data_IF_190571616932
#
_entry.id   IF_190571616932
#
_cell.length_a   1.000
_cell.length_b   1.000
_cell.length_c   1.000
_cell.angle_alpha   90.00
_cell.angle_beta   90.00
_cell.angle_gamma   90.00
#
_symmetry.space_group_name_H-M   'P 1'
#
loop_
_entity.id
_entity.type
_entity.pdbx_description
1 polymer ?
#
# COMPACT_ATOMS: atom_id res chain seq x y z
N UNK A 1 -6.89 -14.14 24.35
CA UNK A 1 -5.81 -14.41 23.46
C UNK A 1 -5.83 -15.55 22.23
N UNK A 2 -7.18 -16.32 22.71
CA UNK A 2 -7.43 -17.40 20.78
C UNK A 2 -7.98 -16.65 19.99
N UNK A 3 -8.72 -15.29 19.55
CA UNK A 3 -8.53 -14.97 18.55
C UNK A 3 -7.24 -15.05 18.02
N UNK A 4 -6.03 -14.59 17.54
CA UNK A 4 -5.03 -14.51 16.98
C UNK A 4 -4.53 -15.96 16.37
N UNK A 5 -4.71 -16.97 17.44
CA UNK A 5 -4.64 -18.57 17.06
C UNK A 5 -5.41 -18.79 15.82
N UNK A 6 -6.86 -18.54 16.21
CA UNK A 6 -7.31 -18.75 14.83
C UNK A 6 -7.35 -18.13 13.75
N UNK A 7 -7.13 -17.25 13.57
CA UNK A 7 -6.61 -16.45 12.44
C UNK A 7 -5.72 -16.51 11.42
N UNK A 8 -4.73 -17.36 12.57
CA UNK A 8 -2.86 -18.42 12.04
C UNK A 8 -3.33 -19.21 11.10
N UNK A 9 -4.39 -20.65 12.29
CA UNK A 9 -4.86 -21.71 11.73
C UNK A 9 -5.57 -21.47 10.52
N UNK A 10 -6.29 -20.65 10.30
CA UNK A 10 -7.42 -20.30 8.88
C UNK A 10 -6.37 -19.72 8.00
N UNK A 11 -5.59 -19.12 8.04
CA UNK A 11 -4.20 -18.48 7.02
C UNK A 11 -3.32 -19.50 6.34
N UNK A 12 -3.23 -20.70 7.27
CA UNK A 12 -2.67 -21.86 7.36
C UNK A 12 -3.28 -23.20 6.09
N UNK A 13 -4.20 -23.16 6.49
CA UNK A 13 -5.57 -23.81 5.85
C UNK A 13 -5.54 -23.08 4.53
N UNK A 14 -5.50 -21.75 4.35
CA UNK A 14 -4.84 -21.02 3.10
C UNK A 14 -3.92 -21.60 1.88
N UNK A 15 -2.75 -22.29 3.05
CA UNK A 15 -1.42 -22.49 2.33
C UNK A 15 -0.88 -23.23 2.03
N UNK A 16 -1.78 -24.57 2.49
CA UNK A 16 -1.37 -25.80 2.47
C UNK A 16 -1.26 -26.00 1.27
N UNK A 17 -2.09 -25.78 0.41
CA UNK A 17 -1.99 -26.02 -1.20
C UNK A 17 -0.77 -25.87 -1.75
N UNK A 18 -0.29 -24.92 -1.46
CA UNK A 18 1.09 -24.09 -1.72
C UNK A 18 2.05 -24.80 -1.84
N UNK A 19 2.35 -25.33 -0.12
CA UNK A 19 3.24 -25.84 0.74
C UNK A 19 3.45 -27.22 -0.04
N UNK A 20 2.31 -27.88 -0.37
CA UNK A 20 2.01 -29.18 -1.01
C UNK A 20 2.69 -29.14 -2.48
N UNK A 21 2.27 -28.16 -3.51
CA UNK A 21 2.72 -27.81 -4.20
C UNK A 21 4.52 -27.88 -4.14
N UNK A 22 4.93 -26.72 -3.59
CA UNK A 22 6.80 -26.76 -3.00
C UNK A 22 7.50 -28.19 -2.91
N UNK A 23 7.29 -28.80 -1.62
CA UNK A 23 7.28 -29.95 -1.42
C UNK A 23 7.49 -30.85 -2.43
N UNK A 24 6.45 -31.20 -3.39
CA UNK A 24 6.34 -32.28 -4.75
C UNK A 24 7.54 -31.57 -5.64
N UNK A 25 7.66 -30.06 -5.89
CA UNK A 25 8.54 -30.02 -6.66
C UNK A 25 9.92 -30.15 -6.44
N UNK A 26 9.83 -29.86 -4.71
CA UNK A 26 11.45 -29.64 -4.61
C UNK A 26 11.84 -31.40 -4.42
N UNK A 27 10.76 -32.87 -4.21
CA UNK A 27 10.87 -33.54 -4.55
C UNK A 27 11.56 -34.09 -5.45
N UNK A 28 11.04 -33.97 -6.58
CA UNK A 28 11.05 -33.83 -7.93
C UNK A 28 12.38 -33.18 -8.40
N UNK A 29 13.07 -32.21 -8.49
CA UNK A 29 13.92 -31.52 -8.68
C UNK A 29 15.05 -32.56 -8.00
N UNK A 30 15.20 -32.07 -6.48
CA UNK A 30 16.68 -32.96 -5.76
C UNK A 30 16.34 -34.94 -6.34
N UNK A 31 15.14 -35.46 -6.91
CA UNK A 31 15.05 -36.35 -7.71
C UNK A 31 16.09 -36.48 -8.68
N UNK A 32 15.77 -34.95 -9.20
CA UNK A 32 16.23 -35.13 -11.04
C UNK A 32 18.12 -35.26 -10.90
N UNK A 33 18.43 -34.10 -9.96
CA UNK A 33 19.42 -33.58 -10.13
C UNK A 33 20.21 -34.69 -9.09
N UNK A 34 19.73 -35.42 -8.08
CA UNK A 34 20.53 -36.71 -7.68
C UNK A 34 21.20 -37.82 -8.65
N UNK A 35 20.30 -37.75 -9.71
CA UNK A 35 20.22 -38.68 -11.12
C UNK A 35 21.67 -38.21 -11.63
N UNK A 36 22.90 -37.60 -11.38
CA UNK A 36 23.35 -37.49 -12.64
C UNK A 36 24.36 -38.83 -13.16
N UNK A 37 24.21 -39.60 -12.45
CA UNK A 37 25.16 -40.63 -12.48
C UNK A 37 24.81 -42.11 -12.94
N UNK A 38 23.12 -42.12 -12.77
CA UNK A 38 22.59 -43.58 -12.66
C UNK A 38 21.89 -43.47 -14.34
N UNK A 39 21.26 -45.02 -14.00
CA UNK A 39 21.03 -45.83 -15.12
C UNK A 39 19.23 -45.02 -15.42
N UNK A 40 18.53 -44.59 -16.46
CA UNK A 40 17.49 -44.53 -16.74
C UNK A 40 16.20 -45.31 -15.95
N UNK A 41 16.92 -46.51 -15.68
CA UNK A 41 15.70 -47.75 -15.22
C UNK A 41 15.25 -47.23 -13.72
N UNK A 42 16.55 -46.54 -12.81
CA UNK A 42 16.64 -46.13 -11.36
C UNK A 42 16.12 -44.89 -11.23
N UNK A 43 16.02 -44.15 -11.94
CA UNK A 43 15.11 -42.69 -12.10
C UNK A 43 13.74 -42.97 -10.92
N UNK A 44 12.85 -44.09 -11.59
CA UNK A 44 11.39 -43.46 -10.83
C UNK A 44 11.32 -43.96 -9.40
N UNK A 45 12.52 -44.87 -9.36
CA UNK A 45 12.66 -45.46 -7.80
C UNK A 45 13.23 -44.39 -6.88
N UNK A 46 14.14 -43.31 -7.49
CA UNK A 46 15.02 -42.42 -6.93
C UNK A 46 13.72 -41.24 -6.81
N UNK A 47 12.99 -41.04 -7.75
CA UNK A 47 12.02 -40.03 -6.94
C UNK A 47 10.94 -40.37 -6.76
N UNK A 48 10.44 -41.38 -6.45
CA UNK A 48 9.79 -42.07 -5.20
C UNK A 48 10.19 -42.10 -3.77
N UNK A 49 12.00 -42.35 -3.67
CA UNK A 49 12.42 -42.28 -2.82
C UNK A 49 12.44 -40.88 -1.99
N UNK A 50 13.06 -39.63 -2.80
CA UNK A 50 12.73 -38.45 -2.74
C UNK A 50 11.79 -37.73 -2.26
N UNK A 51 10.39 -37.91 -2.89
CA UNK A 51 8.80 -37.32 -2.68
C UNK A 51 8.64 -38.08 -1.01
N UNK A 52 8.64 -39.76 -0.98
CA UNK A 52 8.78 -39.68 0.65
C UNK A 52 9.41 -38.98 1.56
N UNK A 53 10.34 -38.41 1.47
CA UNK A 53 11.77 -38.01 1.90
C UNK A 53 10.64 -36.87 2.33
N UNK A 54 10.60 -35.57 1.26
CA UNK A 54 9.90 -34.24 1.34
C UNK A 54 8.70 -34.22 1.68
N UNK A 55 8.08 -35.42 1.67
CA UNK A 55 6.46 -35.08 1.88
C UNK A 55 6.77 -35.79 3.96
N UNK A 56 7.58 -36.36 4.63
CA UNK A 56 7.63 -35.89 5.69
C UNK A 56 8.47 -34.85 6.18
N UNK A 57 9.42 -34.33 5.45
CA UNK A 57 9.42 -33.06 5.77
C UNK A 57 8.58 -32.29 5.70
N UNK A 58 8.39 -31.51 4.71
CA UNK A 58 6.97 -31.07 4.73
C UNK A 58 5.62 -31.36 5.71
N UNK A 59 5.80 -32.62 5.80
CA UNK A 59 4.22 -32.53 7.21
C UNK A 59 5.20 -32.27 8.44
N UNK A 60 6.01 -32.49 9.14
CA UNK A 60 6.37 -31.81 10.04
C UNK A 60 6.87 -30.19 10.22
N UNK A 61 7.35 -30.06 9.00
CA UNK A 61 6.89 -28.67 8.94
C UNK A 61 5.64 -27.79 8.92
N UNK A 62 5.01 -28.54 8.11
CA UNK A 62 3.09 -27.45 8.41
C UNK A 62 2.79 -27.94 9.78
N UNK A 63 2.49 -28.98 9.95
CA UNK A 63 2.18 -28.96 11.56
C UNK A 63 3.17 -28.31 12.95
N UNK A 64 4.68 -27.92 13.05
CA UNK A 64 5.11 -27.52 13.95
C UNK A 64 5.54 -25.63 13.63
N UNK A 65 5.47 -25.46 12.31
CA UNK A 65 6.04 -24.04 12.08
C UNK A 65 5.64 -23.02 12.59
N UNK A 66 3.84 -23.00 12.34
CA UNK A 66 2.39 -22.56 13.09
C UNK A 66 3.63 -21.68 14.64
N UNK A 67 3.61 -22.45 15.54
CA UNK A 67 3.77 -22.74 16.64
C UNK A 67 5.19 -21.82 16.86
N UNK A 68 6.35 -22.31 16.71
CA UNK A 68 7.39 -22.28 16.24
C UNK A 68 7.40 -20.53 16.12
N UNK A 69 6.50 -20.53 14.83
CA UNK A 69 6.72 -18.97 14.27
C UNK A 69 5.97 -17.68 15.13
N UNK A 70 4.72 -18.39 15.63
CA UNK A 70 4.09 -17.51 16.79
C UNK A 70 5.14 -17.28 18.07
N UNK A 71 5.64 -18.28 18.83
CA UNK A 71 6.09 -17.97 19.90
C UNK A 71 7.53 -16.87 19.83
N UNK A 72 7.93 -17.28 18.19
CA UNK A 72 9.21 -16.26 17.96
C UNK A 72 8.73 -14.83 17.57
N UNK A 73 7.74 -14.91 17.62
CA UNK A 73 7.29 -13.23 16.79
C UNK A 73 7.49 -12.04 17.55
N UNK A 74 7.28 -12.21 19.03
CA UNK A 74 7.19 -11.11 20.24
C UNK A 74 8.97 -11.24 20.43
N UNK A 75 9.87 -12.29 20.02
CA UNK A 75 11.48 -11.80 20.02
C UNK A 75 12.19 -10.97 19.27
N UNK A 76 13.35 -10.56 19.67
CA UNK A 76 14.01 -9.60 19.01
C UNK A 76 14.28 -10.21 17.59
N UNK A 77 14.48 -9.16 16.73
CA UNK A 77 15.20 -9.84 14.90
C UNK A 77 16.27 -11.01 15.20
N UNK A 78 17.18 -10.74 15.69
CA UNK A 78 18.24 -11.70 15.75
C UNK A 78 18.29 -12.87 16.38
N UNK A 79 17.48 -13.35 17.66
CA UNK A 79 17.25 -14.22 18.29
C UNK A 79 15.95 -14.94 17.32
N UNK A 80 15.25 -14.41 16.77
CA UNK A 80 13.76 -14.82 16.34
C UNK A 80 14.39 -15.81 15.14
N UNK A 81 15.45 -15.20 14.04
CA UNK A 81 16.35 -15.71 13.04
C UNK A 81 17.02 -16.70 13.35
N UNK A 82 17.85 -16.66 14.72
CA UNK A 82 18.45 -17.93 15.08
C UNK A 82 17.91 -18.87 15.55
N UNK A 83 16.50 -18.83 15.80
CA UNK A 83 15.43 -20.17 16.66
C UNK A 83 14.88 -20.36 15.19
N UNK A 84 14.41 -19.63 14.58
CA UNK A 84 13.76 -20.11 13.49
C UNK A 84 14.89 -20.82 12.21
N UNK A 85 16.38 -20.53 12.27
CA UNK A 85 17.14 -21.00 11.20
C UNK A 85 17.18 -22.68 12.28
N UNK A 86 17.49 -22.41 13.52
CA UNK A 86 17.72 -23.75 14.12
C UNK A 86 16.18 -24.69 14.08
N UNK A 87 15.52 -24.12 14.35
CA UNK A 87 14.41 -24.98 13.57
C UNK A 87 14.02 -26.04 12.34
N UNK A 88 14.00 -24.95 11.93
CA UNK A 88 14.12 -25.87 10.14
C UNK A 88 15.53 -26.83 9.64
N UNK A 89 16.41 -26.30 10.25
CA UNK A 89 17.58 -27.38 10.10
C UNK A 89 17.46 -28.61 11.31
N UNK A 90 16.35 -28.50 12.23
CA UNK A 90 16.39 -29.68 13.16
C UNK A 90 15.18 -30.77 12.11
N UNK A 91 14.44 -29.89 11.92
CA UNK A 91 12.68 -30.55 10.91
C UNK A 91 13.62 -31.25 10.12
N UNK A 92 13.77 -30.41 8.93
CA UNK A 92 14.48 -30.93 8.20
C UNK A 92 15.59 -32.63 8.34
N UNK A 93 16.52 -32.38 8.91
CA UNK A 93 17.18 -33.67 10.05
C UNK A 93 16.04 -34.72 10.01
N UNK A 94 14.90 -34.02 10.93
CA UNK A 94 14.43 -35.02 11.47
C UNK A 94 13.38 -36.03 10.50
N UNK A 95 12.80 -35.40 9.33
CA UNK A 95 12.17 -35.42 8.47
C UNK A 95 12.83 -36.45 7.36
N UNK A 96 13.93 -36.65 7.07
CA UNK A 96 14.89 -37.46 6.18
C UNK A 96 15.38 -38.78 7.18
N UNK A 97 15.76 -38.79 8.66
CA UNK A 97 15.45 -39.54 9.31
C UNK A 97 13.91 -40.66 9.17
N UNK A 98 13.40 -39.87 9.56
CA UNK A 98 11.55 -40.51 9.81
C UNK A 98 11.38 -41.24 7.89
N UNK A 99 11.84 -40.32 6.97
CA UNK A 99 11.49 -40.71 5.77
C UNK A 99 12.51 -41.89 5.03
N UNK A 100 13.65 -42.35 5.97
CA UNK A 100 14.86 -42.97 5.89
C UNK A 100 14.58 -44.35 6.49
N UNK A 101 13.87 -44.25 7.68
CA UNK A 101 13.53 -45.21 8.40
C UNK A 101 11.91 -45.78 7.94
N UNK A 102 11.03 -44.97 7.40
CA UNK A 102 9.69 -45.66 6.25
C UNK A 102 10.49 -46.46 5.16
N UNK A 103 11.12 -45.96 4.45
CA UNK A 103 11.58 -47.06 3.51
C UNK A 103 12.43 -47.97 3.78
N UNK A 104 13.16 -48.31 4.93
CA UNK A 104 13.63 -49.28 4.87
C UNK A 104 12.88 -50.21 5.47
N UNK A 105 11.84 -49.77 6.22
CA UNK A 105 10.71 -51.16 7.02
C UNK A 105 9.92 -51.26 5.18
N UNK A 106 9.83 -50.73 4.35
CA UNK A 106 8.72 -51.27 3.39
C UNK A 106 10.15 -51.50 2.10
N UNK A 107 11.21 -52.29 2.72
CA UNK A 107 12.21 -53.15 1.95
C UNK A 107 12.56 -52.53 0.90
N UNK A 108 13.08 -50.93 0.54
CA UNK A 108 13.20 -50.15 -0.37
C UNK A 108 14.82 -50.43 0.00
N UNK A 109 15.57 -50.42 0.99
CA UNK A 109 16.93 -51.31 0.89
C UNK A 109 16.73 -51.63 2.58
N UNK A 110 18.43 -52.59 2.44
CA UNK A 110 18.75 -52.74 3.91
C UNK A 110 18.96 -52.08 4.91
N UNK A 111 18.52 -52.45 5.85
CA UNK A 111 18.93 -51.61 7.44
C UNK A 111 20.53 -51.45 7.75
N UNK A 112 21.44 -52.17 7.06
CA UNK A 112 22.91 -52.17 7.16
C UNK A 112 23.26 -50.69 6.41
N UNK A 113 22.40 -50.61 5.17
CA UNK A 113 23.29 -49.47 4.84
C UNK A 113 22.33 -47.87 4.97
N UNK A 114 21.27 -47.82 6.17
CA UNK A 114 20.94 -46.61 6.74
C UNK A 114 21.58 -45.71 7.18
N UNK A 115 22.70 -46.37 8.13
CA UNK A 115 23.78 -44.98 8.70
C UNK A 115 24.63 -44.47 7.91
N UNK A 116 24.61 -45.23 6.12
CA UNK A 116 25.43 -44.28 5.46
C UNK A 116 24.59 -43.66 4.29
N UNK A 117 23.58 -44.17 4.16
CA UNK A 117 22.71 -43.16 3.25
C UNK A 117 22.34 -41.91 4.35
N UNK A 118 22.23 -42.47 5.77
CA UNK A 118 21.26 -40.95 6.50
C UNK A 118 22.76 -40.10 6.81
N UNK A 119 24.23 -40.23 6.72
CA UNK A 119 25.43 -39.43 6.83
C UNK A 119 25.78 -38.85 5.54
N UNK A 120 25.72 -39.48 4.25
CA UNK A 120 25.29 -38.45 3.05
C UNK A 120 24.31 -37.73 2.85
N UNK A 121 22.85 -37.93 3.40
CA UNK A 121 22.08 -37.45 3.42
C UNK A 121 21.61 -35.69 4.01
N UNK A 122 22.49 -36.13 5.03
CA UNK A 122 22.61 -34.82 6.12
C UNK A 122 23.07 -33.39 5.56
N UNK A 123 24.13 -33.93 5.06
CA UNK A 123 24.83 -32.27 4.72
C UNK A 123 24.09 -31.77 3.35
N UNK A 124 24.03 -32.32 2.52
CA UNK A 124 23.26 -31.65 1.61
C UNK A 124 22.17 -31.23 1.59
N UNK A 125 20.82 -31.89 2.60
CA UNK A 125 19.64 -31.84 3.01
C UNK A 125 19.81 -29.80 3.98
N UNK A 126 20.35 -30.31 5.10
CA UNK A 126 21.28 -28.99 5.57
C UNK A 126 21.16 -27.92 4.83
N UNK A 127 22.17 -27.95 3.83
CA UNK A 127 22.68 -26.82 2.96
C UNK A 127 21.29 -26.22 2.55
N UNK A 128 20.77 -27.09 1.73
CA UNK A 128 19.50 -27.04 0.60
C UNK A 128 18.93 -26.11 1.54
N UNK A 129 18.19 -26.48 2.65
CA UNK A 129 17.31 -26.03 3.69
C UNK A 129 17.44 -24.83 3.87
N UNK A 130 18.62 -24.69 4.36
CA UNK A 130 19.23 -23.50 5.19
C UNK A 130 19.52 -22.43 4.14
N UNK A 131 19.67 -22.53 2.80
CA UNK A 131 19.41 -21.66 1.34
C UNK A 131 18.24 -21.30 1.36
N UNK A 132 17.25 -22.32 0.98
CA UNK A 132 15.84 -22.17 1.30
C UNK A 132 15.18 -21.49 2.24
N UNK A 133 15.95 -21.18 3.25
CA UNK A 133 15.44 -20.47 4.00
C UNK A 133 15.83 -19.23 4.18
N UNK A 134 17.12 -18.91 3.93
CA UNK A 134 17.61 -17.43 3.87
C UNK A 134 16.70 -17.08 2.48
N UNK A 135 16.77 -17.40 1.37
CA UNK A 135 15.66 -16.89 0.39
C UNK A 135 14.79 -16.25 0.91
N UNK A 136 14.01 -17.43 1.78
CA UNK A 136 12.24 -17.13 1.94
C UNK A 136 12.61 -15.65 2.65
N UNK A 137 13.25 -15.89 3.49
CA UNK A 137 13.81 -14.67 4.75
C UNK A 137 13.65 -13.27 3.79
N UNK A 138 14.40 -13.33 2.84
CA UNK A 138 14.91 -12.27 2.45
C UNK A 138 13.40 -11.95 1.19
N UNK A 139 13.27 -12.67 0.58
CA UNK A 139 11.67 -12.60 -0.05
C UNK A 139 10.47 -11.62 0.83
N UNK A 140 10.60 -12.32 2.16
CA UNK A 140 9.83 -11.71 3.00
C UNK A 140 10.38 -10.45 3.32
N UNK A 141 11.53 -10.07 4.21
CA UNK A 141 11.94 -8.96 3.62
C UNK A 141 11.79 -7.89 3.00
N UNK A 142 11.99 -8.15 1.65
CA UNK A 142 11.61 -7.57 0.64
C UNK A 142 9.94 -7.02 0.66
N UNK A 143 9.01 -7.97 0.42
CA UNK A 143 8.09 -7.72 0.78
C UNK A 143 7.51 -6.52 1.97
N UNK A 144 7.98 -6.77 3.18
CA UNK A 144 7.70 -5.83 3.84
C UNK A 144 8.13 -4.55 3.73
N UNK A 145 9.48 -4.79 3.32
CA UNK A 145 10.09 -2.90 2.63
C UNK A 145 8.93 -2.50 1.91
N UNK A 146 8.70 -3.29 0.70
CA UNK A 146 7.56 -2.81 -0.36
C UNK A 146 6.31 -2.12 0.39
N UNK A 147 5.93 -3.04 1.23
CA UNK A 147 4.69 -2.48 1.80
C UNK A 147 4.56 -0.93 2.89
N UNK A 148 5.80 -1.50 3.78
CA UNK A 148 6.32 -0.27 4.24
C UNK A 148 6.09 1.16 3.69
N UNK A 149 7.54 0.99 2.36
CA UNK A 149 7.53 2.32 1.67
C UNK A 149 5.92 2.35 0.53
N UNK A 150 5.37 1.72 0.59
CA UNK A 150 3.78 2.21 -0.42
C UNK A 150 2.70 3.04 0.98
N UNK A 151 3.22 2.01 2.07
CA UNK A 151 2.12 2.89 3.49
C UNK A 151 3.07 4.59 3.87
N UNK A 152 3.84 4.46 3.67
CA UNK A 152 4.78 5.78 3.65
C UNK A 152 4.42 6.97 2.93
N UNK A 153 4.73 6.62 1.38
CA UNK A 153 4.50 7.31 0.45
C UNK A 153 2.81 7.57 0.54
N UNK A 154 2.18 6.98 1.31
CA UNK A 154 0.43 7.10 1.07
C UNK A 154 0.26 8.32 2.07
N UNK A 155 0.64 8.05 3.35
CA UNK A 155 0.98 8.92 4.14
C UNK A 155 1.49 10.06 4.20
N UNK A 156 2.48 10.23 3.67
CA UNK A 156 3.37 11.61 2.94
C UNK A 156 2.28 12.39 1.63
N UNK A 157 1.59 11.91 1.58
CA UNK A 157 0.60 12.15 0.29
C UNK A 157 -0.93 12.72 1.02
N UNK A 158 -1.03 12.51 2.18
CA UNK A 158 -1.83 12.57 2.77
C UNK A 158 -1.89 13.74 3.98
N UNK A 159 -0.38 14.03 4.17
CA UNK A 159 -0.25 14.88 4.99
C UNK A 159 -0.08 15.99 4.29
N UNK A 160 0.70 15.87 3.05
CA UNK A 160 0.91 17.09 2.01
C UNK A 160 -0.45 17.59 1.70
N UNK A 161 -1.63 16.72 1.55
CA UNK A 161 -3.11 17.53 1.24
C UNK A 161 -3.28 18.23 2.14
N UNK A 162 -3.19 17.38 3.30
CA UNK A 162 -4.35 18.11 4.87
C UNK A 162 -3.41 19.61 4.71
N UNK A 163 -2.49 20.38 4.12
CA UNK A 163 -1.65 21.48 5.09
C UNK A 163 -1.65 21.61 5.89
N UNK A 164 -0.49 21.16 6.52
CA UNK A 164 -0.68 21.53 8.23
C UNK A 164 -0.88 22.78 8.91
N UNK A 165 -0.16 23.83 8.28
CA UNK A 165 -0.36 24.82 8.25
C UNK A 165 -2.17 26.02 8.14
N UNK A 166 -2.77 25.28 7.39
CA UNK A 166 -4.29 25.08 6.66
C UNK A 166 -5.11 24.77 8.51
N UNK A 167 -4.91 23.63 8.46
CA UNK A 167 -5.06 23.24 9.81
C UNK A 167 -5.07 23.74 11.15
N UNK A 168 -3.36 24.26 11.60
CA UNK A 168 -3.13 24.84 12.61
C UNK A 168 -3.83 26.58 12.87
N UNK A 169 -4.20 27.45 12.04
CA UNK A 169 -4.59 28.05 11.80
C UNK A 169 -6.04 28.45 11.34
N UNK A 170 -6.86 27.41 11.31
CA UNK A 170 -8.23 26.55 11.41
C UNK A 170 -8.65 27.09 12.60
N UNK A 171 -8.19 25.75 13.12
CA UNK A 171 -8.12 25.21 14.54
C UNK A 171 -7.65 26.73 15.52
N UNK A 172 -7.23 27.82 15.47
CA UNK A 172 -6.83 28.28 16.25
C UNK A 172 -8.33 29.57 16.36
N UNK A 173 -8.14 29.35 15.12
CA UNK A 173 -9.50 30.65 14.90
C UNK A 173 -10.54 29.99 15.44
N UNK A 174 -11.19 28.54 15.32
CA UNK A 174 -12.09 28.26 16.17
C UNK A 174 -11.97 28.67 17.70
N UNK A 175 -10.68 28.13 18.33
CA UNK A 175 -10.39 28.52 19.06
C UNK A 175 -10.99 29.88 20.29
N UNK A 176 -10.46 30.94 19.54
CA UNK A 176 -10.79 32.18 19.93
C UNK A 176 -12.53 32.69 19.40
N UNK A 177 -13.17 31.74 18.79
CA UNK A 177 -14.28 31.98 18.45
C UNK A 177 -15.07 31.34 19.53
N UNK A 178 -14.76 30.37 20.14
CA UNK A 178 -15.67 29.80 20.90
C UNK A 178 -16.16 30.56 22.18
N UNK A 179 -15.27 31.39 22.65
CA UNK A 179 -15.52 32.56 23.73
C UNK A 179 -16.50 33.68 22.85
N UNK A 180 -16.56 33.84 21.75
CA UNK A 180 -17.04 35.41 21.04
C UNK A 180 -18.34 35.09 20.75
N UNK A 181 -17.93 33.63 19.25
CA UNK A 181 -19.13 33.59 18.84
C UNK A 181 -19.79 32.16 18.76
N UNK A 182 -19.68 30.96 19.55
CA UNK A 182 -19.90 29.88 19.75
C UNK A 182 -20.44 29.35 18.07
N UNK A 183 -21.36 30.28 18.01
CA UNK A 183 -22.22 29.38 16.47
C UNK A 183 -21.25 29.58 15.45
N UNK A 184 -20.46 30.59 15.26
CA UNK A 184 -19.28 30.39 14.15
C UNK A 184 -18.47 29.29 14.36
N UNK A 185 -17.84 29.56 15.76
CA UNK A 185 -17.36 28.10 16.24
C UNK A 185 -17.58 26.93 15.51
N UNK A 186 -19.01 26.55 15.64
CA UNK A 186 -19.66 25.31 15.32
C UNK A 186 -19.58 25.42 13.57
N UNK A 187 -19.78 26.09 13.25
CA UNK A 187 -20.07 26.45 11.80
C UNK A 187 -18.62 25.72 11.23
N UNK A 188 -17.55 26.64 11.34
CA UNK A 188 -16.41 26.48 11.10
C UNK A 188 -15.86 25.00 11.40
N UNK A 189 -15.72 24.00 12.48
CA UNK A 189 -15.29 23.31 13.07
C UNK A 189 -16.72 22.00 11.99
N UNK A 190 -17.29 22.32 11.56
CA UNK A 190 -18.81 21.25 10.49
C UNK A 190 -17.98 21.61 9.43
N UNK A 191 -17.57 22.86 8.57
CA UNK A 191 -16.79 23.17 7.12
C UNK A 191 -15.36 22.35 7.36
N UNK A 192 -14.57 22.11 8.42
CA UNK A 192 -13.28 21.87 8.55
C UNK A 192 -13.56 20.46 8.26
N UNK A 193 -14.47 19.38 9.12
CA UNK A 193 -15.09 18.65 9.01
C UNK A 193 -15.36 18.14 7.42
N UNK A 194 -15.84 18.74 6.79
CA UNK A 194 -16.02 18.63 5.61
C UNK A 194 -14.97 18.25 4.36
N UNK A 195 -14.13 19.70 4.47
CA UNK A 195 -12.74 19.23 3.69
C UNK A 195 -12.06 18.15 3.76
N UNK A 196 -11.44 17.99 5.23
CA UNK A 196 -10.61 16.64 5.81
C UNK A 196 -11.33 15.18 5.20
N UNK A 197 -12.88 14.97 4.85
CA UNK A 197 -13.57 14.31 4.75
C UNK A 197 -13.57 14.36 3.20
N UNK A 198 -14.19 15.14 2.37
CA UNK A 198 -13.39 15.08 1.24
C UNK A 198 -12.26 14.66 1.06
N UNK A 199 -11.10 15.07 1.36
CA UNK A 199 -9.76 14.72 1.07
C UNK A 199 -9.32 13.78 1.29
N UNK A 200 -9.87 13.27 1.57
CA UNK A 200 -10.23 11.51 2.24
C UNK A 200 -11.14 10.76 1.47
N UNK A 201 -12.11 10.65 0.94
CA UNK A 201 -13.07 10.29 -0.11
C UNK A 201 -12.39 10.14 -1.54
N UNK A 202 -12.24 11.61 -1.86
CA UNK A 202 -11.50 11.93 -3.15
C UNK A 202 -10.18 11.77 -3.68
N UNK A 203 -9.60 11.09 -3.04
CA UNK A 203 -8.30 10.74 -3.42
C UNK A 203 -8.71 9.08 -3.92
N UNK A 204 -9.80 8.19 -4.02
CA UNK A 204 -9.40 6.93 -4.85
C UNK A 204 -10.76 7.37 -6.42
N UNK A 205 -10.76 8.85 -6.43
CA UNK A 205 -12.16 9.07 -7.47
C UNK A 205 -11.19 9.44 -8.93
N UNK A 206 -11.30 9.11 -9.91
CA UNK A 206 -10.73 9.93 -11.13
C UNK A 206 -12.09 11.25 -11.45
N UNK A 207 -12.93 11.23 -11.16
CA UNK A 207 -13.65 12.44 -11.23
C UNK A 207 -14.73 12.68 -10.02
N UNK A 208 -15.23 13.99 -10.30
CA UNK A 208 -16.25 14.21 -9.39
C UNK A 208 -17.32 15.08 -10.09
N UNK A 209 -18.30 14.97 -9.32
CA UNK A 209 -19.18 16.71 -9.66
C UNK A 209 -18.49 18.05 -9.61
N UNK A 210 -19.12 18.83 -10.39
CA UNK A 210 -18.26 20.11 -9.99
C UNK A 210 -19.08 20.91 -9.13
N UNK A 211 -20.44 20.34 -8.45
CA UNK A 211 -21.10 20.55 -7.04
C UNK A 211 -20.79 20.35 -6.07
N UNK A 212 -20.22 19.50 -6.05
CA UNK A 212 -19.05 18.63 -4.63
C UNK A 212 -17.72 19.45 -4.97
N UNK A 213 -17.03 19.98 -6.10
CA UNK A 213 -15.73 20.67 -5.87
C UNK A 213 -16.40 22.29 -5.41
N UNK A 214 -17.56 22.72 -5.55
CA UNK A 214 -18.04 24.20 -5.29
C UNK A 214 -18.51 24.01 -3.94
N UNK A 215 -19.03 22.69 -2.98
CA UNK A 215 -19.27 22.98 -2.08
C UNK A 215 -17.88 23.26 -1.01
N UNK A 216 -16.76 22.23 -1.74
CA UNK A 216 -15.58 22.04 -0.93
C UNK A 216 -14.84 23.59 -1.03
N UNK A 217 -15.10 23.97 -2.20
CA UNK A 217 -14.31 25.66 -2.53
C UNK A 217 -14.93 26.56 -1.60
N UNK A 218 -16.52 26.21 -1.25
CA UNK A 218 -17.39 27.62 -0.91
C UNK A 218 -17.00 27.48 1.09
N UNK A 219 -16.74 26.10 1.37
CA UNK A 219 -16.45 25.89 3.03
C UNK A 219 -15.22 26.67 3.17
N UNK A 220 -14.07 26.44 2.28
CA UNK A 220 -12.57 26.66 1.86
C UNK A 220 -12.62 28.59 2.24
N UNK A 221 -13.35 29.11 1.80
CA UNK A 221 -13.75 30.39 1.41
C UNK A 221 -14.40 31.08 2.72
N UNK A 222 -15.01 30.17 3.30
CA UNK A 222 -15.73 30.74 4.50
C UNK A 222 -15.24 30.60 5.48
N UNK A 223 -14.07 29.62 5.99
CA UNK A 223 -13.12 29.36 7.10
C UNK A 223 -12.01 30.51 6.66
N UNK A 224 -11.08 30.92 5.56
CA UNK A 224 -10.42 31.52 5.15
C UNK A 224 -11.16 33.17 5.75
N UNK A 225 -12.26 33.45 5.08
CA UNK A 225 -13.04 34.53 5.77
C UNK A 225 -12.89 34.77 7.13
N UNK A 226 -13.69 33.88 8.02
CA UNK A 226 -13.49 33.98 9.09
C UNK A 226 -11.81 34.50 9.64
N UNK A 227 -11.06 34.22 9.21
CA UNK A 227 -9.43 34.74 9.59
C UNK A 227 -9.16 35.72 8.79
N UNK A 228 -9.41 35.93 7.92
CA UNK A 228 -9.14 37.31 6.85
C UNK A 228 -10.14 38.61 6.88
N UNK A 229 -11.16 38.29 7.69
CA UNK A 229 -12.56 39.46 7.88
C UNK A 229 -12.85 39.93 6.06
N UNK A 230 -13.06 41.38 6.42
CA UNK A 230 -13.22 41.92 5.10
C UNK A 230 -12.15 42.05 3.65
N UNK A 231 -11.37 41.81 4.23
CA UNK A 231 -9.89 41.51 3.49
C UNK A 231 -10.08 40.32 2.09
N UNK A 232 -10.74 39.54 2.60
CA UNK A 232 -11.40 38.43 1.46
C UNK A 232 -13.31 38.31 1.25
N UNK A 233 -13.39 38.65 0.32
CA UNK A 233 -14.24 38.77 -0.72
C UNK A 233 -14.37 37.70 -1.64
N UNK A 234 -15.33 37.14 -1.67
CA UNK A 234 -15.61 36.50 -2.75
C UNK A 234 -16.99 36.43 -3.60
N UNK A 235 -16.74 35.72 -5.06
CA UNK A 235 -18.39 35.05 -5.30
C UNK A 235 -18.79 34.39 -6.19
N UNK A 236 -19.50 33.42 -6.54
CA UNK A 236 -19.45 32.27 -6.74
C UNK A 236 -20.93 32.14 -8.11
N UNK A 237 -20.46 32.40 -9.38
CA UNK A 237 -21.08 32.48 -10.52
C UNK A 237 -21.24 31.24 -11.07
N UNK A 238 -22.06 30.22 -10.90
CA UNK A 238 -22.13 28.79 -11.80
C UNK A 238 -23.31 28.67 -12.09
N UNK A 239 -23.77 27.93 -13.42
CA UNK A 239 -25.36 28.12 -13.88
C UNK A 239 -25.23 26.28 -13.08
N UNK A 240 -26.33 26.57 -12.53
CA UNK A 240 -27.15 25.07 -12.14
C UNK A 240 -26.88 24.08 -12.71
N UNK A 241 -27.28 24.23 -13.87
CA UNK A 241 -27.16 23.15 -15.51
C UNK A 241 -25.38 22.65 -15.40
N UNK A 242 -24.62 23.40 -15.06
CA UNK A 242 -22.78 23.25 -14.72
C UNK A 242 -22.40 22.13 -13.72
N UNK A 243 -23.63 21.73 -12.81
CA UNK A 243 -23.16 21.75 -11.37
C UNK A 243 -22.85 20.12 -11.31
N UNK A 244 -23.41 19.24 -12.28
CA UNK A 244 -23.40 17.71 -13.01
C UNK A 244 -22.23 17.52 -13.81
N UNK A 245 -21.81 18.41 -14.19
CA UNK A 245 -20.64 18.06 -15.19
C UNK A 245 -19.35 17.48 -14.00
N UNK A 246 -18.72 16.64 -14.82
CA UNK A 246 -17.54 15.33 -14.39
C UNK A 246 -16.61 16.52 -14.60
N UNK A 247 -15.69 16.88 -12.93
CA UNK A 247 -14.28 17.09 -13.02
C UNK A 247 -13.22 16.81 -12.41
N UNK A 248 -11.26 16.76 -12.31
CA UNK A 248 -11.01 16.25 -11.71
C UNK A 248 -11.11 16.49 -9.99
N UNK A 249 -11.28 15.70 -9.26
CA UNK A 249 -10.84 16.17 -7.72
C UNK A 249 -9.84 17.13 -7.83
N UNK A 250 -10.31 18.18 -6.41
CA UNK A 250 -9.36 19.40 -5.87
C UNK A 250 -8.73 20.11 -6.91
N UNK A 251 -9.56 20.17 -8.19
CA UNK A 251 -9.70 21.24 -9.21
C UNK A 251 -9.77 22.36 -9.05
N UNK A 252 -10.95 22.57 -8.42
CA UNK A 252 -11.22 24.27 -8.24
C UNK A 252 -10.66 24.45 -6.64
N UNK A 253 -10.71 23.80 -5.50
CA UNK A 253 -10.10 23.96 -4.20
C UNK A 253 -8.52 24.51 -5.11
N UNK A 254 -8.11 23.77 -5.65
CA UNK A 254 -6.43 24.25 -5.51
C UNK A 254 -6.37 25.43 -6.14
N UNK A 255 -7.33 25.93 -7.50
CA UNK A 255 -7.84 27.04 -7.83
C UNK A 255 -7.05 28.26 -6.64
N UNK A 256 -8.86 28.64 -6.06
CA UNK A 256 -8.91 29.20 -4.81
C UNK A 256 -7.93 28.94 -3.92
N UNK A 257 -7.64 27.76 -3.30
CA UNK A 257 -6.22 27.98 -2.42
C UNK A 257 -5.46 28.95 -2.95
N UNK A 258 -5.06 28.70 -4.12
CA UNK A 258 -3.86 29.81 -4.88
C UNK A 258 -4.47 31.39 -5.14
N UNK A 259 -5.28 31.49 -5.38
CA UNK A 259 -5.84 32.63 -4.99
C UNK A 259 -6.81 33.31 -3.99
N UNK A 260 -6.24 32.61 -2.71
CA UNK A 260 -6.60 32.82 -1.04
C UNK A 260 -4.94 33.07 -1.22
N UNK A 261 -4.04 32.72 -1.60
CA UNK A 261 -2.55 32.69 -0.69
C UNK A 261 -2.01 34.01 -2.28
N UNK A 262 -1.94 34.46 -2.84
CA UNK A 262 -1.84 34.88 -3.86
C UNK A 262 -2.84 36.58 -4.28
N UNK A 263 -3.89 36.42 -4.40
CA UNK A 263 -4.72 36.85 -5.26
C UNK A 263 -5.23 38.07 -4.54
N UNK A 264 -4.62 38.90 -3.92
CA UNK A 264 -5.00 40.63 -3.22
C UNK A 264 -6.37 40.45 -2.38
N UNK A 265 -7.15 39.13 -2.24
CA UNK A 265 -8.35 39.70 -1.52
C UNK A 265 -9.46 39.44 -2.20
N UNK A 266 -9.71 39.96 -3.65
CA UNK A 266 -11.03 39.40 -4.16
C UNK A 266 -11.13 38.26 -5.17
N UNK A 267 -11.99 37.11 -5.01
CA UNK A 267 -11.72 35.78 -5.42
C UNK A 267 -13.20 35.89 -6.24
N UNK A 268 -13.16 35.52 -7.82
CA UNK A 268 -14.91 35.44 -8.65
C UNK A 268 -14.65 34.07 -9.42
N UNK A 269 -15.40 33.05 -8.54
CA UNK A 269 -15.61 31.75 -9.50
C UNK A 269 -16.26 31.86 -10.55
N UNK A 270 -16.36 31.49 -11.64
CA UNK A 270 -17.58 31.39 -12.87
C UNK A 270 -17.17 30.27 -13.24
N UNK A 271 -18.32 29.76 -14.17
CA UNK A 271 -18.27 28.62 -15.33
C UNK A 271 -19.56 28.66 -16.16
N UNK A 272 -18.90 28.50 -17.44
CA UNK A 272 -19.45 28.58 -18.92
C UNK A 272 -19.29 27.35 -19.71
N UNK A 273 -20.86 27.27 -20.27
CA UNK A 273 -20.24 26.12 -21.15
C UNK A 273 -19.95 26.37 -22.37
N UNK A 274 -18.89 26.64 -23.28
CA UNK A 274 -18.27 27.21 -24.41
C UNK A 274 -18.43 25.98 -25.35
N UNK A 275 -18.86 26.00 -26.72
CA UNK A 275 -18.81 24.67 -27.85
C UNK A 275 -18.81 23.42 -27.28
N UNK A 276 -19.48 22.88 -26.44
CA UNK A 276 -19.62 21.93 -25.54
C UNK A 276 -18.56 21.14 -24.11
N UNK A 277 -17.48 22.53 -24.06
CA UNK A 277 -17.01 22.00 -23.31
C UNK A 277 -17.37 23.34 -22.28
N UNK A 278 -16.76 22.82 -21.06
CA UNK A 278 -16.80 23.29 -19.63
C UNK A 278 -15.82 24.55 -19.51
N UNK A 279 -16.18 25.77 -19.25
CA UNK A 279 -14.85 26.89 -19.22
C UNK A 279 -15.17 27.20 -17.40
N UNK A 280 -14.17 26.79 -16.32
CA UNK A 280 -13.97 26.73 -15.20
C UNK A 280 -13.07 28.23 -15.33
N UNK A 281 -13.47 29.11 -14.37
CA UNK A 281 -12.44 30.07 -14.81
C UNK A 281 -12.75 30.66 -12.85
N UNK A 282 -11.42 30.63 -12.01
CA UNK A 282 -11.27 31.73 -10.58
C UNK A 282 -10.50 32.84 -10.99
N UNK A 283 -10.67 33.89 -10.81
CA UNK A 283 -10.13 35.10 -10.94
C UNK A 283 -9.95 35.49 -9.50
N UNK A 284 -8.97 36.69 -9.58
CA UNK A 284 -8.27 37.22 -8.30
C UNK A 284 -7.85 38.34 -8.34
N UNK A 285 -7.92 39.37 -7.30
CA UNK A 285 -7.38 40.56 -7.71
C UNK A 285 -5.62 41.25 -7.64
N UNK A 286 -5.09 39.78 -7.25
CA UNK A 286 -3.48 39.85 -7.26
C UNK A 286 -2.69 40.14 -8.28
N UNK A 287 -1.51 40.59 -8.76
CA UNK A 287 -0.59 40.49 -9.65
C UNK A 287 -0.79 39.75 -11.08
N UNK A 288 -1.45 37.97 -10.78
CA UNK A 288 -1.56 37.49 -11.58
C UNK A 288 0.04 36.56 -12.18
N UNK A 289 -0.28 35.62 -12.60
CA UNK A 289 0.69 35.11 -13.20
C UNK A 289 1.95 35.98 -14.00
N UNK A 290 3.57 35.15 -13.91
CA UNK A 290 4.28 35.34 -15.01
C UNK A 290 3.96 34.76 -16.00
N UNK A 291 4.41 35.36 -17.24
CA UNK A 291 4.43 34.69 -18.67
C UNK A 291 4.32 33.57 -19.38
N UNK A 292 5.46 32.78 -18.12
CA UNK A 292 5.42 31.56 -17.66
C UNK A 292 5.70 30.72 -16.97
N UNK A 293 4.75 30.67 -16.40
CA UNK A 293 4.61 30.41 -14.45
C UNK A 293 5.54 28.89 -14.79
N UNK A 294 6.52 29.06 -14.10
CA UNK A 294 7.62 27.97 -13.45
C UNK A 294 6.67 27.66 -12.06
N UNK A 295 5.74 26.18 -12.56
CA UNK A 295 5.46 25.52 -11.34
C UNK A 295 6.40 23.95 -11.23
N UNK A 296 6.71 24.05 -10.00
CA UNK A 296 7.83 22.97 -9.63
C UNK A 296 6.84 22.18 -8.73
N UNK A 297 7.74 21.46 -9.27
CA UNK A 297 7.65 19.47 -9.16
C UNK A 297 6.58 19.56 -7.51
N UNK A 298 5.62 18.79 -7.41
CA UNK A 298 4.32 19.08 -6.04
C UNK A 298 3.78 19.88 -5.82
N UNK A 299 4.02 20.92 -6.77
CA UNK A 299 2.68 22.86 -6.90
C UNK A 299 1.16 22.04 -7.38
N UNK A 300 0.24 22.69 -6.19
CA UNK A 300 -0.69 21.60 -7.35
C UNK A 300 -1.38 22.28 -8.17
N UNK A 301 -0.71 23.36 -8.63
CA UNK A 301 -1.55 23.70 -10.06
C UNK A 301 -0.59 22.83 -11.25
N UNK A 302 0.56 21.98 -10.45
CA UNK A 302 1.49 21.58 -11.63
C UNK A 302 0.36 20.10 -11.51
N UNK A 303 0.30 19.55 -10.27
CA UNK A 303 -0.60 17.86 -10.17
C UNK A 303 -1.82 18.23 -10.86
N UNK A 304 -2.47 19.56 -10.70
CA UNK A 304 -4.45 19.55 -11.92
C UNK A 304 -3.62 19.60 -13.65
N UNK A 305 -2.42 20.10 -13.34
CA UNK A 305 -2.15 20.01 -15.52
C UNK A 305 -2.07 18.46 -15.76
N UNK A 306 -1.14 17.80 -15.06
CA UNK A 306 -0.80 16.35 -14.95
C UNK A 306 -1.89 15.35 -15.10
N UNK A 307 -2.84 15.80 -13.98
CA UNK A 307 -4.14 15.18 -13.89
C UNK A 307 -5.18 15.13 -15.25
N UNK A 308 -5.47 16.54 -15.86
CA UNK A 308 -5.92 16.87 -16.86
C UNK A 308 -5.38 16.44 -18.07
N UNK A 309 -4.00 16.31 -18.21
CA UNK A 309 -4.10 15.72 -19.44
C UNK A 309 -3.91 14.14 -19.26
N UNK A 310 -3.77 13.49 -17.98
CA UNK A 310 -4.25 12.11 -18.03
C UNK A 310 -5.52 11.74 -18.61
N UNK A 311 -6.74 12.20 -17.72
CA UNK A 311 -8.25 12.52 -18.17
C UNK A 311 -8.58 12.49 -19.77
N UNK A 312 -8.06 13.30 -20.23
CA UNK A 312 -8.64 14.04 -21.20
C UNK A 312 -7.56 14.17 -22.31
N UNK A 313 -6.08 14.42 -22.21
CA UNK A 313 -5.32 14.89 -22.74
C UNK A 313 -5.31 16.20 -23.40
N UNK A 314 -5.17 16.20 -25.18
CA UNK A 314 -5.57 17.69 -25.73
C UNK A 314 -7.15 18.25 -25.51
N UNK A 315 -8.00 17.28 -25.04
CA UNK A 315 -9.00 17.77 -24.72
C UNK A 315 -9.73 19.11 -23.51
N UNK A 316 -8.41 19.13 -22.84
CA UNK A 316 -8.92 19.70 -21.43
C UNK A 316 -7.18 20.18 -21.54
N UNK A 317 -7.17 21.98 -20.96
CA UNK A 317 -5.96 23.01 -20.84
C UNK A 317 -6.65 23.56 -19.62
N UNK A 318 -5.05 23.56 -18.65
CA UNK A 318 -5.33 24.26 -17.61
C UNK A 318 -4.28 26.04 -17.98
N UNK A 319 -4.90 27.63 -18.38
CA UNK A 319 -4.28 28.20 -18.59
C UNK A 319 -4.56 29.36 -18.03
N UNK A 320 -3.46 30.28 -17.60
CA UNK A 320 -3.23 31.40 -16.95
C UNK A 320 -2.95 32.95 -17.59
N UNK A 321 -4.50 32.88 -17.93
CA UNK A 321 -4.75 34.41 -18.74
C UNK A 321 -4.26 35.49 -17.85
N UNK A 322 -4.03 36.68 -18.43
CA UNK A 322 -4.15 37.96 -17.60
C UNK A 322 -4.99 38.94 -18.67
N UNK A 323 -5.43 39.16 -17.55
CA UNK A 323 -6.59 40.08 -18.20
C UNK A 323 -5.88 41.60 -18.65
#
# INVERSE_FOLDING_TARGET
MIAPTLMYVKQLRRTWKKTLAVTVVCGVVVGIVSTGQASWKQIPARIAYNEIVSFCIGSLFWFSAPVVFFYTECRRPASRWAIRIGYAAITLNLGVMIGLALLGRLGVFPWTLYAEILKDSVLPTTVFGVLCFVGFAMYDGLKYRAQYETAQARLSSLESRLRPHFLFNTLNSIMALIPEDPSAAERVTEQLATLLRYSLDATDQSTVRLEQELKVATDYLEIEKTRFGERLRYTIDVPEALRQVEVPPFSLQTLVENSVKYGGGEIRVSAKNGNGRLLLCVWDSGDGFPDKPNLPAGHGLRNLRERLDALWGPNATLEFPRD
#
